data_IF_771363538224
#
_entry.id   IF_771363538224
#
_cell.length_a   1.000
_cell.length_b   1.000
_cell.length_c   1.000
_cell.angle_alpha   90.00
_cell.angle_beta   90.00
_cell.angle_gamma   90.00
#
_symmetry.space_group_name_H-M   'P 1'
#
loop_
_entity.id
_entity.type
_entity.pdbx_description
1 polymer ?
#
# COMPACT_ATOMS: atom_id res chain seq x y z
N UNK A 1 -16.57 25.08 -20.71
CA UNK A 1 -15.58 24.16 -21.26
C UNK A 1 -14.08 24.52 -20.86
N UNK A 2 -13.79 25.78 -20.22
CA UNK A 2 -12.88 25.70 -19.70
C UNK A 2 -12.15 25.36 -18.40
N UNK A 3 -13.28 25.54 -17.71
CA UNK A 3 -13.37 25.14 -16.35
C UNK A 3 -12.59 23.92 -15.31
N UNK A 4 -12.96 22.90 -16.09
CA UNK A 4 -12.26 21.52 -15.89
C UNK A 4 -10.99 21.68 -15.82
N UNK A 5 -10.44 22.23 -17.25
CA UNK A 5 -8.85 21.81 -17.04
C UNK A 5 -8.28 23.14 -16.29
N UNK A 6 -8.60 23.69 -16.15
CA UNK A 6 -8.09 25.23 -14.95
C UNK A 6 -7.97 24.17 -13.54
N UNK A 7 -8.88 23.75 -13.35
CA UNK A 7 -9.45 23.15 -12.31
C UNK A 7 -8.42 22.46 -11.71
N UNK A 8 -7.79 21.06 -12.87
CA UNK A 8 -7.12 20.15 -12.84
C UNK A 8 -5.42 20.93 -12.82
N UNK A 9 -5.57 21.80 -13.66
CA UNK A 9 -4.09 22.88 -13.45
C UNK A 9 -3.54 22.80 -11.98
N UNK A 10 -4.60 23.61 -11.32
CA UNK A 10 -4.40 24.33 -9.96
C UNK A 10 -4.57 22.49 -9.66
N UNK A 11 -5.36 21.70 -9.37
CA UNK A 11 -4.63 20.63 -8.20
C UNK A 11 -3.07 20.22 -8.48
N UNK A 12 -2.65 20.09 -9.96
CA UNK A 12 -1.94 19.14 -10.16
C UNK A 12 -0.27 20.64 -9.84
N UNK A 13 -0.58 22.00 -9.84
CA UNK A 13 0.17 22.63 -8.83
C UNK A 13 0.23 22.39 -7.08
N UNK A 14 -1.26 22.19 -6.75
CA UNK A 14 -0.65 21.94 -5.67
C UNK A 14 -0.27 20.02 -5.08
N UNK A 15 -0.52 19.51 -5.45
CA UNK A 15 0.08 18.51 -5.75
C UNK A 15 1.66 18.40 -5.71
N UNK A 16 1.95 18.74 -6.87
CA UNK A 16 3.73 19.29 -7.07
C UNK A 16 4.31 20.25 -5.90
N UNK A 17 3.64 20.76 -5.08
CA UNK A 17 4.01 21.85 -3.81
C UNK A 17 3.41 21.05 -2.46
N UNK A 18 3.18 19.74 -2.68
CA UNK A 18 2.92 18.72 -0.78
C UNK A 18 1.43 19.00 -0.55
N UNK A 19 0.82 19.87 -1.03
CA UNK A 19 -0.64 20.38 -0.46
C UNK A 19 -1.67 19.35 -0.67
N UNK A 20 -2.02 18.32 -0.72
CA UNK A 20 -2.80 17.43 -1.28
C UNK A 20 -4.66 17.80 -0.58
N UNK A 21 -4.67 18.33 0.46
CA UNK A 21 -5.64 18.58 0.55
C UNK A 21 -6.13 19.58 -0.01
N UNK A 22 -5.36 20.98 -0.55
CA UNK A 22 -6.25 22.01 -1.44
C UNK A 22 -6.20 21.23 -3.09
N UNK A 23 -5.42 20.31 -3.40
CA UNK A 23 -5.23 19.87 -4.20
C UNK A 23 -7.06 19.24 -4.73
N UNK A 24 -7.25 18.73 -3.55
CA UNK A 24 -8.96 17.43 -3.55
C UNK A 24 -9.44 18.32 -3.88
N UNK A 25 -9.64 19.69 -3.31
CA UNK A 25 -10.71 20.47 -3.21
C UNK A 25 -10.84 21.02 -4.75
N UNK A 26 -9.79 21.27 -5.22
CA UNK A 26 -9.98 21.87 -6.81
C UNK A 26 -10.58 20.24 -7.91
N UNK A 27 -10.21 18.99 -7.42
CA UNK A 27 -10.70 18.23 -8.24
C UNK A 27 -11.94 17.65 -7.71
N UNK A 28 -12.23 17.96 -6.86
CA UNK A 28 -13.83 17.99 -6.45
C UNK A 28 -14.84 18.59 -6.74
N UNK A 29 -14.40 20.09 -7.08
CA UNK A 29 -14.67 21.10 -8.02
C UNK A 29 -14.83 20.69 -9.32
N UNK A 30 -14.10 20.46 -9.99
CA UNK A 30 -13.75 19.49 -11.87
C UNK A 30 -14.70 18.44 -11.35
N UNK A 31 -14.88 17.83 -10.46
CA UNK A 31 -15.56 16.45 -10.97
C UNK A 31 -17.04 16.66 -10.40
N UNK A 32 -17.78 17.63 -9.95
CA UNK A 32 -18.88 18.38 -10.01
C UNK A 32 -19.15 18.82 -11.02
N UNK A 33 -18.39 19.49 -11.75
CA UNK A 33 -18.49 19.94 -13.14
C UNK A 33 -18.85 19.19 -14.07
N UNK A 34 -17.51 18.42 -13.57
CA UNK A 34 -18.06 17.09 -15.30
C UNK A 34 -19.42 16.70 -14.48
N UNK A 35 -19.45 15.79 -13.44
CA UNK A 35 -20.70 14.89 -13.35
C UNK A 35 -22.15 15.89 -14.19
N UNK A 36 -21.76 17.13 -13.38
CA UNK A 36 -23.33 18.13 -14.52
C UNK A 36 -23.41 18.80 -15.58
N UNK A 37 -22.33 18.31 -16.36
CA UNK A 37 -21.99 19.47 -17.58
C UNK A 37 -21.59 19.02 -18.29
N UNK A 38 -20.43 18.04 -18.22
CA UNK A 38 -19.59 17.52 -19.20
C UNK A 38 -19.68 15.65 -19.11
N UNK A 39 -19.23 15.40 -20.41
CA UNK A 39 -18.56 13.71 -20.08
C UNK A 39 -17.54 13.25 -21.27
N UNK A 40 -17.12 14.38 -21.40
CA UNK A 40 -15.92 14.26 -21.75
C UNK A 40 -14.82 12.95 -21.45
N UNK A 41 -14.35 11.62 -21.66
CA UNK A 41 -13.90 10.71 -21.60
C UNK A 41 -12.18 11.12 -20.19
N UNK A 42 -11.58 11.90 -20.98
CA UNK A 42 -10.28 11.92 -21.03
C UNK A 42 -10.48 13.25 -19.43
N UNK A 43 -11.36 14.18 -19.30
CA UNK A 43 -11.46 14.84 -18.26
C UNK A 43 -11.74 13.78 -16.86
N UNK A 44 -12.82 12.82 -16.84
CA UNK A 44 -13.03 11.78 -15.48
C UNK A 44 -11.62 11.37 -16.03
N UNK A 45 -10.78 10.87 -16.74
CA UNK A 45 -9.52 10.12 -16.25
C UNK A 45 -9.07 10.89 -15.39
N UNK A 46 -8.45 11.99 -15.99
CA UNK A 46 -7.39 13.40 -15.53
C UNK A 46 -8.07 13.62 -13.63
N UNK A 47 -9.28 13.62 -13.40
CA UNK A 47 -9.62 13.74 -12.40
C UNK A 47 -9.53 12.61 -11.48
N UNK A 48 -9.73 11.25 -11.62
CA UNK A 48 -9.67 9.90 -11.10
C UNK A 48 -8.01 9.84 -10.67
N UNK A 49 -7.71 10.12 -12.27
CA UNK A 49 -5.88 10.12 -11.59
C UNK A 49 -5.24 10.91 -10.63
N UNK A 50 -5.57 12.94 -10.71
CA UNK A 50 -5.00 13.26 -9.72
C UNK A 50 -5.64 13.05 -8.33
N UNK A 51 -6.86 12.69 -8.11
CA UNK A 51 -7.09 12.14 -7.07
C UNK A 51 -6.42 10.83 -6.05
N UNK A 52 -6.49 10.00 -7.50
CA UNK A 52 -5.80 8.42 -6.29
C UNK A 52 -4.18 9.00 -6.59
N UNK A 53 -3.66 9.77 -6.94
CA UNK A 53 -2.55 10.60 -6.88
C UNK A 53 -2.27 11.26 -4.95
N UNK A 54 -2.96 12.02 -5.19
CA UNK A 54 -3.37 13.09 -3.85
C UNK A 54 -3.31 11.78 -2.91
N UNK A 55 -4.67 10.56 -2.99
CA UNK A 55 -5.24 9.78 -1.51
C UNK A 55 -3.07 9.12 -1.49
N UNK A 56 -3.06 8.45 -2.68
CA UNK A 56 -1.17 7.94 -2.40
C UNK A 56 -0.69 8.85 -1.72
N UNK A 57 -0.35 9.78 -2.03
CA UNK A 57 0.67 10.56 -0.93
C UNK A 57 0.28 10.85 0.56
N UNK A 58 -0.79 11.53 0.48
CA UNK A 58 -1.62 11.04 1.77
C UNK A 58 -1.51 9.37 2.43
N UNK A 59 -1.43 8.95 2.20
CA UNK A 59 -1.62 6.98 2.41
C UNK A 59 0.32 6.91 2.70
N UNK A 60 0.75 7.31 2.57
CA UNK A 60 1.99 7.33 2.39
C UNK A 60 3.03 8.23 3.89
N UNK A 61 2.17 9.46 4.08
CA UNK A 61 3.09 10.44 5.12
C UNK A 61 1.83 10.35 6.09
N UNK A 62 0.90 9.72 6.16
CA UNK A 62 0.08 9.28 7.24
C UNK A 62 0.23 7.81 7.36
N UNK A 63 0.46 6.57 7.23
CA UNK A 63 0.33 5.41 6.53
C UNK A 63 -0.95 5.02 6.78
N UNK A 64 -1.78 5.87 6.31
CA UNK A 64 -3.27 5.44 6.59
C UNK A 64 -3.64 4.26 5.04
N UNK A 65 -4.08 3.04 5.66
CA UNK A 65 -4.07 1.90 4.69
C UNK A 65 -5.45 2.31 4.33
N UNK A 66 -6.56 3.13 4.76
CA UNK A 66 -7.53 3.37 4.07
C UNK A 66 -7.52 4.40 2.86
N UNK A 67 -6.68 5.40 2.83
CA UNK A 67 -6.33 6.59 1.82
C UNK A 67 -5.44 5.45 0.78
N UNK A 68 -4.78 4.21 1.32
CA UNK A 68 -4.22 3.64 0.39
C UNK A 68 -5.04 2.57 -0.62
N UNK A 69 -6.03 2.26 0.14
CA UNK A 69 -7.59 1.42 -0.77
C UNK A 69 -8.34 1.88 -1.32
N UNK A 70 -8.66 3.35 -0.76
CA UNK A 70 -9.01 4.36 -2.11
C UNK A 70 -8.38 4.60 -2.99
N UNK A 71 -6.85 4.91 -3.41
CA UNK A 71 -6.20 5.13 -4.30
C UNK A 71 -6.04 3.92 -4.93
N UNK A 72 -6.24 2.92 -4.73
CA UNK A 72 -6.33 1.81 -5.15
C UNK A 72 -7.79 1.17 -6.27
N UNK A 73 -8.21 1.29 -5.79
CA UNK A 73 -9.85 1.49 -6.11
C UNK A 73 -9.74 2.04 -7.62
N UNK A 74 -9.27 3.72 -7.22
CA UNK A 74 -9.17 4.27 -8.34
C UNK A 74 -8.19 4.10 -9.40
N UNK A 75 -7.24 3.77 -9.12
CA UNK A 75 -5.97 2.89 -10.05
C UNK A 75 -7.17 1.77 -10.87
N UNK A 76 -7.62 1.04 -10.17
CA UNK A 76 -8.29 -0.54 -10.91
C UNK A 76 -9.14 0.13 -12.00
N UNK A 77 -10.12 1.26 -11.86
CA UNK A 77 -11.18 1.94 -12.09
C UNK A 77 -10.19 2.70 -13.67
N UNK A 78 -9.11 3.35 -13.43
CA UNK A 78 -8.31 3.99 -14.66
C UNK A 78 -7.62 2.71 -15.70
N UNK A 79 -7.18 1.18 -14.88
CA UNK A 79 -6.20 0.46 -15.53
C UNK A 79 -7.36 -0.12 -16.54
N UNK A 80 -8.87 -0.42 -16.05
CA UNK A 80 -9.56 -1.47 -17.10
C UNK A 80 -9.91 -0.60 -17.83
N UNK A 81 -9.98 1.03 -18.19
CA UNK A 81 -10.16 1.81 -19.22
C UNK A 81 -8.69 1.66 -20.23
N UNK A 82 -7.65 1.54 -19.77
CA UNK A 82 -6.53 1.38 -21.18
C UNK A 82 -5.83 0.03 -20.72
N UNK A 83 -6.26 -0.72 -20.19
CA UNK A 83 -6.14 -2.05 -20.17
C UNK A 83 -6.30 -2.86 -21.78
N UNK A 84 -6.86 -2.31 -22.83
CA UNK A 84 -6.90 -2.32 -24.34
C UNK A 84 -5.07 -2.07 -24.71
N UNK A 85 -4.57 -1.42 -24.60
CA UNK A 85 -3.07 -1.48 -24.73
C UNK A 85 -2.32 -1.46 -23.39
N UNK A 86 -2.22 -2.28 -22.90
CA UNK A 86 -0.87 -2.68 -21.80
C UNK A 86 0.66 -2.45 -22.40
N UNK A 87 0.95 -1.90 -23.50
CA UNK A 87 2.28 -0.90 -23.39
C UNK A 87 2.36 0.18 -23.65
N UNK A 88 0.58 1.16 -23.46
CA UNK A 88 0.82 2.43 -23.54
C UNK A 88 1.38 2.90 -21.91
N UNK A 89 1.77 3.90 -22.06
CA UNK A 89 2.42 4.76 -21.29
C UNK A 89 1.22 4.42 -20.20
N UNK A 90 0.18 5.30 -20.18
CA UNK A 90 -0.60 5.45 -18.92
C UNK A 90 -0.98 4.06 -18.35
N UNK A 91 -1.04 2.72 -18.49
CA UNK A 91 -0.99 1.61 -18.22
C UNK A 91 0.23 1.34 -17.06
N UNK A 92 1.40 1.73 -17.92
CA UNK A 92 2.63 1.33 -17.70
C UNK A 92 2.90 2.04 -15.93
N UNK A 93 2.33 3.12 -16.13
CA UNK A 93 2.68 4.57 -15.06
C UNK A 93 1.61 3.87 -13.77
N UNK A 94 0.54 4.03 -14.36
CA UNK A 94 -1.27 3.62 -13.28
C UNK A 94 -0.29 2.10 -12.60
N UNK A 95 -0.03 1.19 -13.73
CA UNK A 95 0.81 0.09 -12.94
C UNK A 95 1.78 0.19 -11.68
N UNK A 96 2.25 1.35 -12.01
CA UNK A 96 3.78 1.38 -11.07
C UNK A 96 3.27 2.34 -9.75
N UNK A 97 2.31 2.89 -9.50
CA UNK A 97 1.23 3.28 -8.78
C UNK A 97 0.88 2.33 -7.97
N UNK A 98 0.52 1.66 -8.61
CA UNK A 98 -0.46 -0.13 -8.02
C UNK A 98 0.72 -0.35 -7.14
N UNK A 99 1.58 -0.49 -8.12
CA UNK A 99 2.93 -1.42 -7.25
C UNK A 99 3.39 -0.54 -5.74
N UNK A 100 3.37 0.35 -6.06
CA UNK A 100 3.80 1.15 -4.49
C UNK A 100 2.87 1.25 -3.36
N UNK A 101 1.66 1.34 -4.14
CA UNK A 101 0.69 0.76 -2.77
C UNK A 101 0.38 -0.24 -2.43
N UNK A 102 0.42 -1.16 -2.98
CA UNK A 102 0.89 -2.40 -2.91
C UNK A 102 1.91 -3.34 -1.95
N UNK A 103 3.47 -2.33 -2.00
CA UNK A 103 4.05 -1.70 -1.22
C UNK A 103 4.40 -1.71 0.06
N UNK A 104 3.30 -0.59 0.12
CA UNK A 104 3.17 0.29 1.36
C UNK A 104 2.42 -0.47 2.35
N UNK A 105 1.15 -0.92 1.75
CA UNK A 105 0.65 -2.07 2.35
C UNK A 105 0.96 -3.52 2.74
N UNK A 106 2.24 -3.95 2.59
CA UNK A 106 2.74 -4.99 2.87
C UNK A 106 2.31 -5.98 1.71
N UNK A 107 1.48 -6.33 0.87
CA UNK A 107 0.92 -6.91 -0.48
C UNK A 107 1.78 -6.95 -1.48
N UNK A 108 2.87 -7.74 -0.81
CA UNK A 108 4.11 -7.84 -1.83
C UNK A 108 3.70 -9.33 -3.19
N UNK A 109 2.69 -9.96 -2.90
CA UNK A 109 2.07 -10.93 -4.21
C UNK A 109 1.72 -10.07 -5.04
N UNK A 110 0.79 -9.35 -4.84
CA UNK A 110 0.09 -8.44 -5.94
C UNK A 110 0.98 -7.70 -6.16
N UNK A 111 1.75 -6.96 -5.75
CA UNK A 111 3.05 -6.02 -6.40
C UNK A 111 4.12 -7.12 -7.15
N UNK A 112 4.22 -8.05 -7.10
CA UNK A 112 5.01 -9.17 -7.47
C UNK A 112 4.19 -9.61 -9.22
N UNK A 113 2.96 -9.62 -8.78
CA UNK A 113 1.94 -10.07 -10.16
C UNK A 113 2.23 -9.21 -11.14
N UNK A 114 1.69 -7.76 -10.47
CA UNK A 114 1.71 -6.58 -11.65
C UNK A 114 3.31 -6.60 -12.04
N UNK A 115 4.62 -6.61 -11.64
CA UNK A 115 5.96 -6.64 -12.23
C UNK A 115 5.65 -7.92 -13.22
N UNK A 116 5.26 -9.07 -13.09
CA UNK A 116 5.29 -9.91 -13.99
C UNK A 116 4.70 -9.94 -15.05
N UNK A 117 3.53 -9.16 -15.03
CA UNK A 117 2.26 -9.15 -16.46
C UNK A 117 3.40 -8.01 -16.72
N UNK A 118 3.68 -6.61 -16.25
CA UNK A 118 4.89 -5.99 -16.87
C UNK A 118 5.97 -6.49 -17.89
N UNK A 119 6.42 -7.14 -17.32
CA UNK A 119 7.34 -8.47 -17.72
C UNK A 119 7.61 -8.87 -18.87
N UNK A 120 5.78 -9.24 -18.93
CA UNK A 120 5.33 -9.82 -20.38
C UNK A 120 5.49 -9.23 -21.89
N UNK A 121 4.69 -7.75 -21.31
CA UNK A 121 4.21 -6.71 -22.51
C UNK A 121 5.83 -5.45 -22.28
N UNK A 122 6.34 -5.79 -22.00
CA UNK A 122 7.77 -4.57 -22.02
C UNK A 122 9.08 -5.28 -23.19
N UNK A 123 9.79 -4.50 -23.49
CA UNK A 123 11.16 -4.69 -23.97
C UNK A 123 12.20 -5.39 -23.60
N UNK A 124 13.04 -5.95 -23.75
CA UNK A 124 13.94 -6.89 -23.18
C UNK A 124 14.88 -6.12 -22.20
N UNK A 125 14.91 -4.74 -22.70
CA UNK A 125 15.79 -3.67 -21.37
C UNK A 125 15.20 -3.40 -19.92
N UNK A 126 13.70 -3.19 -20.30
CA UNK A 126 12.91 -3.37 -18.92
C UNK A 126 12.70 -3.96 -18.79
N UNK A 127 11.96 -5.28 -19.17
CA UNK A 127 12.13 -6.84 -18.74
C UNK A 127 13.06 -7.45 -17.20
N UNK A 128 14.12 -6.84 -18.14
CA UNK A 128 15.33 -7.35 -16.72
C UNK A 128 15.39 -6.37 -15.84
N UNK A 129 14.54 -5.55 -15.65
CA UNK A 129 15.08 -4.39 -14.82
C UNK A 129 13.72 -4.98 -13.84
N UNK A 130 12.42 -5.62 -14.39
CA UNK A 130 11.33 -5.87 -13.81
C UNK A 130 11.34 -7.27 -13.22
N UNK A 131 12.46 -7.74 -13.78
CA UNK A 131 13.55 -9.41 -12.41
C UNK A 131 13.76 -8.71 -11.40
N UNK A 132 14.70 -8.05 -11.62
CA UNK A 132 15.45 -7.46 -10.48
C UNK A 132 14.57 -7.02 -9.28
N UNK A 133 13.91 -6.19 -9.72
CA UNK A 133 12.57 -5.93 -8.77
C UNK A 133 11.75 -6.98 -8.07
N UNK A 134 11.23 -8.10 -9.08
CA UNK A 134 10.73 -9.43 -8.37
C UNK A 134 11.52 -9.82 -7.55
N UNK A 135 12.75 -9.90 -7.88
CA UNK A 135 13.46 -10.83 -6.92
C UNK A 135 14.14 -10.03 -5.90
N UNK A 136 14.08 -8.60 -5.56
CA UNK A 136 13.91 -8.02 -4.89
C UNK A 136 13.10 -7.66 -3.46
N UNK A 137 11.95 -8.13 -4.29
CA UNK A 137 10.33 -8.33 -3.42
C UNK A 137 10.13 -9.23 -2.92
N UNK A 138 10.64 -10.36 -3.41
CA UNK A 138 10.46 -11.58 -2.69
C UNK A 138 11.62 -11.82 -1.78
N UNK A 139 13.18 -11.00 -1.95
CA UNK A 139 13.90 -11.28 -0.78
C UNK A 139 13.57 -10.66 0.56
N UNK A 140 12.66 -9.35 0.69
CA UNK A 140 12.34 -8.41 1.41
C UNK A 140 11.09 -8.96 1.76
N UNK A 141 10.04 -9.57 1.11
CA UNK A 141 9.24 -10.69 2.03
C UNK A 141 9.91 -11.47 2.46
N UNK A 142 10.58 -12.61 2.09
CA UNK A 142 11.18 -13.70 2.81
C UNK A 142 11.76 -12.93 4.48
N UNK A 143 12.25 -11.98 4.43
CA UNK A 143 13.16 -11.73 5.59
C UNK A 143 12.11 -10.97 6.52
N UNK A 144 10.74 -10.47 5.80
CA UNK A 144 9.46 -9.86 6.75
C UNK A 144 9.37 -10.95 7.44
N UNK A 145 8.56 -12.24 6.80
CA UNK A 145 7.94 -13.12 7.14
C UNK A 145 8.98 -14.49 8.13
N UNK A 146 10.55 -14.20 8.11
CA UNK A 146 10.90 -14.92 8.82
C UNK A 146 11.23 -14.30 10.09
N UNK A 147 11.46 -12.60 10.34
CA UNK A 147 10.94 -11.90 10.97
C UNK A 147 10.24 -12.19 12.17
N UNK A 148 8.70 -12.17 11.38
CA UNK A 148 8.02 -12.54 12.20
C UNK A 148 7.69 -13.72 13.20
N UNK A 149 8.32 -15.02 11.99
CA UNK A 149 8.60 -15.90 12.65
C UNK A 149 9.24 -16.26 14.34
N UNK A 150 10.60 -15.24 13.93
CA UNK A 150 11.13 -15.46 15.13
C UNK A 150 10.52 -14.32 16.49
N UNK A 151 9.72 -13.29 16.04
CA UNK A 151 9.21 -12.51 16.94
C UNK A 151 8.66 -13.52 17.57
N UNK A 152 7.81 -14.23 17.29
CA UNK A 152 6.30 -14.89 17.90
C UNK A 152 7.31 -16.27 18.51
N UNK A 153 8.04 -16.63 18.06
CA UNK A 153 9.05 -17.70 18.59
C UNK A 153 9.62 -16.91 19.84
N UNK A 154 10.21 -16.21 20.18
CA UNK A 154 10.84 -15.57 21.30
C UNK A 154 9.79 -14.80 22.46
N UNK A 155 8.50 -14.33 22.08
CA UNK A 155 7.67 -14.50 22.76
C UNK A 155 6.72 -15.80 23.43
N UNK A 156 6.91 -16.70 22.92
CA UNK A 156 6.58 -17.87 23.24
C UNK A 156 7.65 -18.44 24.48
N UNK A 157 8.66 -18.13 23.89
CA UNK A 157 9.72 -18.31 24.61
C UNK A 157 9.81 -17.75 26.21
N UNK A 158 9.63 -16.57 26.30
CA UNK A 158 9.54 -15.27 27.34
C UNK A 158 8.19 -16.07 28.23
N UNK A 159 7.20 -16.65 27.44
CA UNK A 159 5.50 -16.63 27.88
C UNK A 159 6.56 -18.19 28.88
N UNK A 160 6.88 -19.36 28.22
CA UNK A 160 7.16 -20.06 28.90
C UNK A 160 8.34 -20.36 30.03
N UNK A 161 8.87 -19.26 29.83
CA UNK A 161 9.89 -19.17 31.14
C UNK A 161 9.23 -18.35 32.17
N UNK A 162 7.99 -17.41 31.88
CA UNK A 162 7.28 -17.17 33.20
C UNK A 162 6.58 -18.04 34.10
N UNK A 163 6.33 -18.91 32.97
CA UNK A 163 5.45 -20.13 33.75
C UNK A 163 5.96 -21.40 34.26
N UNK A 164 7.36 -21.83 34.03
CA UNK A 164 8.08 -21.92 34.44
C UNK A 164 8.67 -21.41 35.81
N UNK A 165 8.68 -19.92 36.21
CA UNK A 165 8.97 -19.23 37.36
C UNK A 165 7.92 -19.45 38.14
N UNK A 166 6.72 -18.94 37.80
CA UNK A 166 5.77 -19.43 38.77
C UNK A 166 5.07 -20.33 39.01
N UNK A 167 5.70 -21.50 38.43
CA UNK A 167 5.66 -23.14 38.82
C UNK A 167 6.00 -23.14 40.13
N UNK A 168 7.88 -22.74 39.92
CA UNK A 168 8.86 -23.15 40.97
C UNK A 168 8.45 -22.39 42.50
N UNK A 169 8.17 -20.90 42.15
CA UNK A 169 7.23 -20.25 43.35
C UNK A 169 6.17 -21.15 44.12
N UNK A 170 5.45 -21.50 43.58
CA UNK A 170 4.08 -22.29 43.98
C UNK A 170 5.19 -23.43 44.93
N UNK A 171 5.73 -24.19 44.11
CA UNK A 171 6.58 -25.10 44.76
C UNK A 171 7.08 -24.49 45.83
N UNK A 172 7.97 -24.30 45.82
CA UNK A 172 8.40 -23.36 47.25
C UNK A 172 7.61 -23.54 48.49
N UNK A 173 6.72 -22.51 47.74
CA UNK A 173 5.40 -22.00 48.64
C UNK A 173 4.91 -23.19 49.59
N UNK A 174 5.01 -24.23 48.61
CA UNK A 174 3.85 -25.25 49.18
C UNK A 174 4.83 -25.69 50.10
N UNK A 175 6.09 -26.42 49.47
CA UNK A 175 7.28 -26.99 50.25
C UNK A 175 7.50 -26.41 51.92
N UNK A 176 7.23 -24.98 52.20
CA UNK A 176 7.43 -24.22 53.25
C UNK A 176 6.32 -24.29 54.31
N UNK A 177 4.96 -24.71 53.37
CA UNK A 177 4.14 -24.51 54.09
C UNK A 177 3.86 -26.07 54.78
N UNK A 178 4.44 -26.94 53.79
CA UNK A 178 4.48 -28.49 54.58
C UNK A 178 5.25 -28.45 55.63
N UNK A 179 6.07 -28.17 55.71
CA UNK A 179 7.57 -27.73 56.60
C UNK A 179 7.00 -27.31 57.92
N UNK A 180 6.31 -26.01 57.82
CA UNK A 180 5.68 -25.80 58.88
C UNK A 180 4.26 -26.61 59.58
N UNK A 181 3.57 -27.43 58.75
CA UNK A 181 2.73 -28.44 59.40
C UNK A 181 3.68 -29.55 60.35
N UNK A 182 4.98 -30.32 60.03
CA UNK A 182 5.38 -31.09 60.67
C UNK A 182 6.20 -30.49 61.76
N UNK A 183 6.47 -29.28 62.26
CA UNK A 183 6.35 -28.93 63.64
C UNK A 183 5.21 -28.68 64.36
#
# INVERSE_FOLDING_TARGET
PLAIPILIENATYYISSGDQQTALRYLQKADSIYQNHTHEPAHGFSIDYYTAACYRALAADDHDKQKADEALALYNKLLELVSGNKRSLEYRSISAEKIYLYKLLGRFDEACRIYQELYTVTDTLASKSYIRQINALKATYQIDELELGNKAQENRIVLASIFIGLGLLAFISMLAVWQRKQK
#
